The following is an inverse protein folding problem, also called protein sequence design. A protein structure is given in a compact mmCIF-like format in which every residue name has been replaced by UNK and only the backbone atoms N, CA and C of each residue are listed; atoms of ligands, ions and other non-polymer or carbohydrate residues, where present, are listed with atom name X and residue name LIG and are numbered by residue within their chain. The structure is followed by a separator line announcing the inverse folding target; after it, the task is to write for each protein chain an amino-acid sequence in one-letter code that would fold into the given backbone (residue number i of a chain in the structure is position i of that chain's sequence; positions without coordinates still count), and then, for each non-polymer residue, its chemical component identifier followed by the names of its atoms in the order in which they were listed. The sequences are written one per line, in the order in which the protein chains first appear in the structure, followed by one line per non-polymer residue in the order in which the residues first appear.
data_IF_431558383147
#
_entry.id   IF_431558383147
#
_cell.length_a   1.000
_cell.length_b   1.000
_cell.length_c   1.000
_cell.angle_alpha   90.00
_cell.angle_beta   90.00
_cell.angle_gamma   90.00
#
_symmetry.space_group_name_H-M   'P 1'
#
loop_
_entity.id
_entity.type
_entity.pdbx_description
1 polymer ?
#
# COMPACT_ATOMS: atom_id res chain seq x y z
N UNK A 1 9.11 -22.51 -23.20
CA UNK A 1 8.54 -21.10 -22.82
C UNK A 1 7.21 -21.45 -21.57
N UNK A 2 6.52 -22.00 -22.39
CA UNK A 2 5.12 -22.54 -21.35
C UNK A 2 5.17 -23.38 -20.52
N UNK A 3 5.96 -24.04 -20.15
CA UNK A 3 6.43 -24.61 -18.83
C UNK A 3 7.16 -23.78 -17.86
N UNK A 4 7.69 -22.27 -18.47
CA UNK A 4 7.92 -21.78 -16.91
C UNK A 4 7.29 -20.52 -16.51
N UNK A 5 6.06 -20.39 -17.61
CA UNK A 5 4.79 -19.84 -17.42
C UNK A 5 3.87 -19.95 -16.30
N UNK A 6 3.63 -21.40 -16.68
CA UNK A 6 3.04 -22.43 -15.68
C UNK A 6 3.58 -22.56 -14.55
N UNK A 7 5.21 -22.37 -14.35
CA UNK A 7 5.64 -22.59 -13.25
C UNK A 7 5.97 -21.23 -11.90
N UNK A 8 5.44 -20.18 -12.53
CA UNK A 8 5.33 -18.55 -12.20
C UNK A 8 6.80 -18.20 -11.92
N UNK A 9 7.60 -19.08 -12.42
CA UNK A 9 8.95 -18.73 -12.60
C UNK A 9 9.61 -17.35 -13.26
N UNK A 10 8.77 -16.96 -14.63
CA UNK A 10 8.81 -15.93 -15.51
C UNK A 10 7.71 -14.50 -14.58
N UNK A 11 7.23 -15.08 -13.77
CA UNK A 11 6.44 -13.86 -12.83
C UNK A 11 7.18 -13.36 -11.92
N UNK A 12 8.18 -14.58 -11.22
CA UNK A 12 9.44 -14.10 -9.90
C UNK A 12 10.62 -13.75 -10.71
N UNK A 13 10.96 -13.85 -11.93
CA UNK A 13 12.18 -13.30 -13.16
C UNK A 13 12.25 -11.46 -13.30
N UNK A 14 10.76 -11.22 -13.95
CA UNK A 14 10.24 -9.86 -13.83
C UNK A 14 9.98 -9.51 -12.81
N UNK A 15 9.13 -10.13 -11.62
CA UNK A 15 8.73 -8.89 -10.57
C UNK A 15 10.67 -9.09 -9.88
N UNK A 16 11.16 -9.62 -9.90
CA UNK A 16 13.00 -8.86 -9.66
C UNK A 16 13.57 -7.98 -10.25
N UNK A 17 13.30 -8.21 -11.63
CA UNK A 17 13.71 -7.37 -12.64
C UNK A 17 12.79 -6.21 -13.07
N UNK A 18 11.75 -5.72 -12.72
CA UNK A 18 10.85 -4.69 -13.20
C UNK A 18 10.58 -3.44 -11.68
N UNK A 19 10.58 -4.32 -10.69
CA UNK A 19 10.02 -3.47 -9.58
C UNK A 19 10.65 -2.97 -8.66
N UNK A 20 10.65 -1.41 -8.64
CA UNK A 20 11.86 -0.64 -7.88
C UNK A 20 11.40 -1.13 -6.39
N UNK A 21 12.87 -1.12 -5.46
CA UNK A 21 12.45 -1.43 -4.12
C UNK A 21 11.53 -0.11 -3.23
N UNK A 22 10.93 -0.99 -2.15
CA UNK A 22 10.69 0.55 -1.49
C UNK A 22 11.27 1.39 -1.01
N UNK A 23 12.97 1.25 -1.17
CA UNK A 23 13.53 2.30 -0.39
C UNK A 23 13.77 3.33 -2.12
N UNK A 24 13.68 2.98 -3.02
CA UNK A 24 14.39 3.59 -4.03
C UNK A 24 13.01 4.65 -4.09
N UNK A 25 11.38 3.60 -3.91
CA UNK A 25 9.94 4.32 -4.24
C UNK A 25 9.94 5.67 -3.47
N UNK A 26 10.27 5.20 -2.21
CA UNK A 26 10.33 6.36 -0.89
C UNK A 26 11.33 7.12 -1.18
N UNK A 27 12.60 7.05 -1.38
CA UNK A 27 13.76 8.09 -2.07
C UNK A 27 12.96 9.46 -3.08
N UNK A 28 12.71 8.75 -4.47
CA UNK A 28 11.44 9.65 -4.88
C UNK A 28 11.04 10.39 -4.22
N UNK A 29 9.73 9.48 -4.00
CA UNK A 29 8.73 10.47 -3.04
C UNK A 29 9.43 11.60 -2.08
N UNK A 30 10.14 11.19 -1.37
CA UNK A 30 11.02 12.47 -0.77
C UNK A 30 11.63 13.50 -1.41
N UNK A 31 11.97 13.02 -2.60
CA UNK A 31 13.17 14.13 -3.77
C UNK A 31 11.97 15.12 -4.38
N UNK A 32 10.80 14.24 -4.66
CA UNK A 32 9.50 15.18 -5.33
C UNK A 32 9.21 15.87 -3.87
N UNK A 33 8.96 15.29 -3.11
CA UNK A 33 7.87 16.73 -2.22
C UNK A 33 9.01 17.99 -1.48
N UNK A 34 10.23 17.58 -1.66
CA UNK A 34 11.45 18.69 -1.30
C UNK A 34 11.71 19.61 -2.14
N UNK A 35 10.90 19.33 -3.59
CA UNK A 35 10.92 20.07 -5.25
C UNK A 35 10.18 21.28 -4.82
N UNK A 36 8.53 20.22 -4.38
CA UNK A 36 7.37 21.16 -4.47
C UNK A 36 7.56 21.76 -3.19
N UNK A 37 8.10 21.56 -2.05
CA UNK A 37 8.19 22.64 -1.27
C UNK A 37 9.24 24.15 -0.82
N UNK A 38 10.11 23.38 -2.13
CA UNK A 38 11.01 24.76 -2.26
C UNK A 38 10.28 25.64 -3.60
N UNK A 39 9.26 25.07 -4.19
CA UNK A 39 8.82 25.66 -5.18
C UNK A 39 7.59 26.33 -4.95
N UNK A 40 7.41 26.12 -3.91
CA UNK A 40 5.84 26.91 -2.97
C UNK A 40 6.35 27.52 -2.04
N UNK A 41 7.74 27.76 -1.20
CA UNK A 41 8.51 28.91 -0.83
C UNK A 41 8.55 29.69 -2.17
N UNK A 42 9.05 29.71 -3.17
CA UNK A 42 9.12 30.99 -4.32
C UNK A 42 7.98 31.17 -4.38
N UNK A 43 7.06 30.37 -4.91
CA UNK A 43 5.70 31.05 -5.30
C UNK A 43 4.99 31.92 -4.15
N UNK A 44 5.68 31.63 -2.49
CA UNK A 44 5.01 32.37 -1.42
C UNK A 44 5.78 33.68 -1.48
N UNK A 45 6.98 33.81 -1.82
CA UNK A 45 7.89 35.04 -2.32
C UNK A 45 7.60 35.85 -2.96
N UNK A 46 7.26 34.93 -4.30
CA UNK A 46 6.42 36.25 -5.56
C UNK A 46 5.16 36.68 -5.28
N UNK A 47 4.18 35.88 -4.26
CA UNK A 47 2.97 36.50 -4.50
C UNK A 47 2.90 37.19 -3.08
N UNK A 48 4.11 37.31 -2.42
CA UNK A 48 3.53 38.08 -1.14
C UNK A 48 4.62 39.31 -1.62
N UNK A 49 5.60 39.31 -2.42
CA UNK A 49 6.51 40.27 -2.73
C UNK A 49 6.42 41.39 -4.35
N UNK A 50 6.02 40.50 -5.02
CA UNK A 50 6.08 40.94 -6.52
C UNK A 50 4.69 41.00 -6.95
N UNK A 51 3.81 40.68 -6.57
CA UNK A 51 2.41 40.53 -7.04
C UNK A 51 1.30 41.61 -6.34
N UNK A 52 2.35 42.23 -5.32
CA UNK A 52 1.57 43.73 -4.91
C UNK A 52 2.34 44.88 -5.54
N UNK A 53 3.58 44.39 -5.22
CA UNK A 53 4.59 45.72 -6.19
C UNK A 53 3.99 46.20 -7.36
N UNK A 54 4.35 45.06 -8.43
CA UNK A 54 4.05 45.31 -9.79
C UNK A 54 2.83 45.14 -10.27
N UNK A 55 1.84 44.58 -9.17
CA UNK A 55 0.15 44.40 -9.82
C UNK A 55 0.12 42.99 -10.69
N UNK A 56 0.68 41.98 -10.58
CA UNK A 56 0.84 40.46 -11.18
C UNK A 56 0.08 39.71 -11.03
N UNK A 57 -0.47 38.79 -11.79
CA UNK A 57 -1.42 37.31 -11.53
C UNK A 57 -0.55 36.81 -10.06
N UNK A 58 -0.97 36.16 -8.95
CA UNK A 58 -0.50 35.21 -8.12
C UNK A 58 -0.05 34.00 -8.94
N UNK A 59 0.63 33.09 -8.50
CA UNK A 59 1.01 31.83 -9.31
C UNK A 59 0.42 30.87 -7.94
N UNK A 60 -0.44 29.78 -8.11
CA UNK A 60 -1.31 28.74 -8.22
C UNK A 60 0.35 27.94 -7.08
N UNK A 61 -0.22 27.79 -6.00
CA UNK A 61 0.60 26.38 -4.98
C UNK A 61 0.84 24.92 -5.76
N UNK A 62 1.93 24.41 -5.58
CA UNK A 62 1.84 22.67 -5.55
C UNK A 62 1.04 22.30 -5.09
N UNK A 63 0.27 21.26 -4.55
CA UNK A 63 -0.46 20.08 -3.52
C UNK A 63 0.40 19.17 -3.75
N UNK A 64 0.79 18.79 -2.41
CA UNK A 64 1.81 17.25 -1.56
C UNK A 64 0.95 16.17 -2.56
N UNK A 65 1.32 15.50 -3.44
CA UNK A 65 0.19 14.65 -3.54
C UNK A 65 1.02 13.94 -2.81
N UNK A 66 -0.25 12.53 -2.36
CA UNK A 66 0.29 11.33 -1.68
C UNK A 66 1.20 10.62 -2.70
N UNK A 67 2.41 10.18 -2.05
CA UNK A 67 3.08 8.96 -3.27
C UNK A 67 2.79 7.91 -2.52
N UNK A 68 2.28 6.57 -3.26
CA UNK A 68 1.61 5.60 -2.66
C UNK A 68 3.05 4.34 -2.69
N UNK A 69 3.65 4.18 -1.98
CA UNK A 69 4.08 2.81 -2.27
C UNK A 69 3.42 1.69 -2.24
N UNK A 70 3.36 1.05 -3.12
CA UNK A 70 2.27 -0.33 -3.47
C UNK A 70 3.01 -1.30 -2.66
N UNK A 71 3.86 -1.62 -2.39
CA UNK A 71 4.63 -2.20 -0.99
C UNK A 71 3.96 -2.10 0.41
N UNK A 72 4.14 -1.15 0.65
CA UNK A 72 3.80 -0.44 1.99
C UNK A 72 1.95 -0.93 2.22
N UNK A 73 1.59 -1.05 1.10
CA UNK A 73 -0.09 -0.78 1.02
C UNK A 73 -0.31 -2.15 0.84
N UNK A 74 0.33 -2.96 0.27
CA UNK A 74 0.11 -4.31 0.39
C UNK A 74 0.33 -5.14 1.68
N UNK A 75 1.76 -5.17 2.35
CA UNK A 75 2.08 -5.05 3.62
C UNK A 75 1.35 -5.03 4.77
N UNK A 76 0.84 -3.60 4.47
CA UNK A 76 -0.48 -3.20 5.22
C UNK A 76 -1.80 -3.49 5.33
N UNK A 77 -2.42 -3.73 4.14
CA UNK A 77 -3.52 -4.72 3.80
C UNK A 77 -3.41 -6.17 4.35
N UNK A 78 -2.31 -7.03 4.19
CA UNK A 78 -1.63 -8.36 4.74
C UNK A 78 -2.21 -7.86 6.14
N UNK A 79 -1.62 -7.03 7.03
CA UNK A 79 -1.17 -7.35 8.39
C UNK A 79 -2.94 -6.95 8.78
N UNK A 80 -3.54 -5.93 8.29
CA UNK A 80 -4.95 -5.94 9.18
C UNK A 80 -6.07 -7.23 8.44
N UNK A 81 -5.69 -7.70 7.28
CA UNK A 81 -6.53 -9.34 7.30
C UNK A 81 -6.45 -10.25 7.40
N UNK A 82 -4.40 -10.35 8.18
CA UNK A 82 -4.30 -11.40 9.48
C UNK A 82 -4.58 -11.16 10.95
N UNK A 83 -4.77 -9.87 11.16
CA UNK A 83 -5.32 -8.99 12.50
C UNK A 83 -6.82 -9.83 12.81
N UNK A 84 -7.67 -9.40 11.87
CA UNK A 84 -9.06 -9.74 11.52
C UNK A 84 -9.11 -11.54 11.35
N UNK A 85 -8.74 -11.87 10.87
CA UNK A 85 -8.73 -13.52 10.46
C UNK A 85 -8.40 -14.14 11.69
N UNK A 86 -6.92 -13.85 12.37
CA UNK A 86 -6.21 -14.81 13.02
C UNK A 86 -6.46 -14.80 14.44
N UNK A 87 -6.76 -13.37 14.94
CA UNK A 87 -6.87 -12.70 15.91
C UNK A 87 -8.05 -11.98 16.36
N UNK A 88 -8.52 -11.90 15.79
CA UNK A 88 -10.60 -10.95 15.96
C UNK A 88 -11.32 -12.32 15.76
N UNK A 89 -11.06 -13.19 14.51
CA UNK A 89 -12.03 -13.93 14.45
C UNK A 89 -13.08 -13.18 13.27
N UNK A 90 -12.84 -12.12 13.11
CA UNK A 90 -14.22 -11.53 12.14
C UNK A 90 -13.43 -10.81 11.26
N UNK A 91 -13.68 -11.04 10.11
CA UNK A 91 -13.24 -10.32 9.19
C UNK A 91 -13.59 -10.39 7.59
N UNK A 92 -13.34 -9.41 7.14
CA UNK A 92 -14.46 -8.92 5.97
C UNK A 92 -13.62 -9.81 4.96
N UNK A 93 -14.74 -10.67 4.45
CA UNK A 93 -14.29 -11.94 3.24
C UNK A 93 -14.90 -11.25 1.83
N UNK A 94 -15.05 -9.93 1.49
CA UNK A 94 -14.97 -9.48 -0.18
C UNK A 94 -14.07 -8.14 -0.05
N UNK A 95 -12.60 -7.91 0.80
CA UNK A 95 -12.36 -6.61 0.76
C UNK A 95 -12.13 -6.09 -0.56
N UNK A 96 -12.92 -6.04 -1.30
CA UNK A 96 -12.89 -5.40 -2.91
C UNK A 96 -12.38 -3.77 -2.84
N UNK A 97 -11.95 -3.50 -3.79
CA UNK A 97 -10.53 -2.11 -3.96
C UNK A 97 -11.15 -0.97 -3.74
N UNK A 98 -12.32 -0.84 -4.23
CA UNK A 98 -13.11 0.57 -4.16
C UNK A 98 -14.09 0.54 -2.56
N UNK A 99 -13.58 -0.02 -1.36
CA UNK A 99 -13.79 -0.05 -0.09
C UNK A 99 -12.89 0.35 0.91
N UNK A 100 -11.18 0.24 0.20
CA UNK A 100 -9.99 0.43 0.86
C UNK A 100 -10.00 2.04 0.28
N UNK A 101 -9.83 2.70 1.60
CA UNK A 101 -8.95 4.47 1.15
C UNK A 101 -7.66 4.50 1.66
N UNK A 102 -7.02 5.54 1.07
CA UNK A 102 -5.72 5.69 1.07
C UNK A 102 -5.98 6.91 1.74
N UNK A 103 -5.63 7.35 3.24
CA UNK A 103 -5.58 8.29 4.06
C UNK A 103 -4.26 9.18 3.79
N UNK A 104 -4.60 10.34 3.99
CA UNK A 104 -3.21 11.28 3.86
C UNK A 104 -1.87 10.79 4.77
N UNK A 105 -2.63 10.42 5.69
CA UNK A 105 -1.37 10.07 6.83
C UNK A 105 -0.74 8.81 6.52
N UNK A 106 -0.79 8.16 5.73
CA UNK A 106 -0.54 6.87 5.24
C UNK A 106 -1.30 5.62 6.07
N UNK A 107 -2.35 5.69 6.27
CA UNK A 107 -3.28 4.64 6.50
C UNK A 107 -4.11 4.31 5.74
N UNK A 108 -5.09 3.28 6.17
CA UNK A 108 -5.75 3.08 5.06
C UNK A 108 -6.95 2.42 5.92
N UNK A 109 -8.29 2.94 5.12
CA UNK A 109 -9.64 3.56 5.65
C UNK A 109 -10.48 2.10 5.07
N UNK A 110 -11.26 1.22 5.75
CA UNK A 110 -12.15 0.84 5.09
C UNK A 110 -13.55 0.65 5.27
N UNK A 111 -13.95 1.16 4.97
CA UNK A 111 -15.79 1.67 4.93
C UNK A 111 -16.81 0.20 4.66
N UNK A 112 -16.62 -0.60 3.97
CA UNK A 112 -18.02 -1.74 3.58
C UNK A 112 -17.65 -3.12 4.42
N UNK A 113 -18.61 -2.86 5.10
CA UNK A 113 -18.46 -4.55 6.00
C UNK A 113 -19.54 -5.38 5.93
N UNK A 114 -20.34 -4.95 4.52
CA UNK A 114 -21.76 -5.58 4.57
C UNK A 114 -21.23 -7.25 3.98
N UNK A 115 -19.97 -8.01 3.99
CA UNK A 115 -19.65 -9.38 3.72
C UNK A 115 -19.00 -9.57 5.35
N UNK A 116 -19.68 -9.51 5.90
CA UNK A 116 -18.39 -10.09 7.43
C UNK A 116 -18.28 -11.50 8.09
N UNK A 117 -17.51 -12.35 7.65
CA UNK A 117 -17.72 -13.58 8.40
C UNK A 117 -16.97 -13.96 9.59
N UNK A 118 -17.10 -14.70 10.37
CA UNK A 118 -16.50 -15.30 11.78
C UNK A 118 -16.16 -17.05 11.47
N UNK A 119 -14.68 -16.58 12.28
CA UNK A 119 -13.88 -18.16 12.23
C UNK A 119 -14.26 -18.56 13.64
N UNK A 120 -14.67 -19.38 14.39
CA UNK A 120 -14.27 -20.00 15.71
C UNK A 120 -12.68 -19.95 15.63
N UNK A 121 -12.67 -19.83 17.11
CA UNK A 121 -10.61 -20.02 17.86
C UNK A 121 -10.66 -21.35 16.77
N UNK A 122 -11.13 -22.68 17.34
CA UNK A 122 -10.68 -23.97 16.42
C UNK A 122 -10.00 -23.61 15.04
N UNK A 123 -11.20 -23.00 13.83
CA UNK A 123 -10.92 -22.83 13.02
C UNK A 123 -9.83 -21.77 12.48
N UNK A 124 -9.60 -20.74 13.42
CA UNK A 124 -8.27 -20.33 13.32
C UNK A 124 -7.22 -20.83 13.30
N UNK A 125 -7.07 -21.27 14.46
CA UNK A 125 -5.73 -22.25 14.87
C UNK A 125 -5.49 -23.80 13.78
N UNK A 126 -6.69 -24.28 13.50
CA UNK A 126 -6.19 -25.22 12.00
C UNK A 126 -5.40 -23.99 10.65
N UNK A 127 -6.12 -22.86 10.58
CA UNK A 127 -5.68 -22.12 9.53
C UNK A 127 -4.32 -21.84 9.65
N UNK A 128 -3.97 -21.14 10.92
CA UNK A 128 -2.79 -20.46 11.22
C UNK A 128 -1.58 -21.91 11.31
N UNK A 129 -1.93 -23.49 11.46
CA UNK A 129 -1.21 -24.55 11.29
C UNK A 129 -0.83 -24.79 10.21
N UNK A 130 -2.06 -24.28 9.25
CA UNK A 130 -2.07 -24.44 7.37
C UNK A 130 -0.90 -23.98 7.08
N UNK A 131 -0.95 -22.42 7.24
CA UNK A 131 0.00 -21.55 6.65
C UNK A 131 1.59 -21.33 7.42
N UNK A 132 1.48 -21.88 8.68
CA UNK A 132 3.05 -22.60 8.76
C UNK A 132 3.57 -23.56 8.16
N UNK A 133 2.79 -24.83 7.68
CA UNK A 133 2.96 -26.14 7.45
C UNK A 133 3.26 -25.77 5.84
N UNK A 134 2.33 -24.97 5.05
CA UNK A 134 2.72 -24.35 3.94
C UNK A 134 3.80 -23.52 3.61
N UNK A 135 4.38 -22.68 4.59
CA UNK A 135 5.59 -21.84 4.34
C UNK A 135 6.58 -22.59 4.83
N UNK A 136 6.72 -23.74 5.51
CA UNK A 136 7.37 -24.47 6.05
C UNK A 136 8.22 -25.96 5.37
N UNK A 137 7.22 -25.83 4.20
CA UNK A 137 6.98 -27.28 3.03
C UNK A 137 6.76 -28.36 3.55
N UNK A 138 6.51 -28.85 4.48
CA UNK A 138 6.15 -30.03 5.27
C UNK A 138 4.61 -30.35 4.25
N UNK A 139 4.32 -31.25 3.64
CA UNK A 139 3.76 -31.90 2.73
C UNK A 139 3.03 -32.95 3.26
N UNK A 140 3.78 -33.59 4.31
CA UNK A 140 3.19 -35.20 4.73
C UNK A 140 2.29 -35.02 6.18
N UNK A 141 2.49 -33.16 6.66
CA UNK A 141 0.95 -33.53 7.90
C UNK A 141 -0.71 -32.42 7.57
N UNK A 142 -0.40 -31.83 6.01
CA UNK A 142 -1.65 -31.37 5.75
C UNK A 142 -2.32 -32.46 5.48
N UNK A 143 -3.36 -33.18 6.68
CA UNK A 143 -4.23 -33.41 6.63
C UNK A 143 -5.53 -33.13 7.30
#
# INVERSE_FOLDING_TARGET
MMAKYLSGELHREAKKRYTPSAFIVNMYASLIRTINRLKNVYIYIYNHSIVPLLKRFPLEYNEERVFINPHEIIDLLNEVHAQEILLDGIFNADPHPGNIFLLKNGKIGLIDFGQVQELSLSHRLKLAKLIVLLAEGTKEEIV
#
